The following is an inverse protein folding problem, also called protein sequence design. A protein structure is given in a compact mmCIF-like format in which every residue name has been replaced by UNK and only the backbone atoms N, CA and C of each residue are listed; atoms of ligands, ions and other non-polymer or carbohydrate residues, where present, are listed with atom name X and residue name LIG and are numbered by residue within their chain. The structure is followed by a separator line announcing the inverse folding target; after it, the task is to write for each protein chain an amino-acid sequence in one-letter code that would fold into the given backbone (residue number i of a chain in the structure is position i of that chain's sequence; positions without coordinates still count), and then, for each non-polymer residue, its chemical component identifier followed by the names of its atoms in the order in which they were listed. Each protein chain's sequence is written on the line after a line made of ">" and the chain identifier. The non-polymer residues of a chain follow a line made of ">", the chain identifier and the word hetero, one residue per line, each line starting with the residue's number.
data_IF_918360217665
#
_entry.id   IF_918360217665
#
_cell.length_a   1.000
_cell.length_b   1.000
_cell.length_c   1.000
_cell.angle_alpha   90.00
_cell.angle_beta   90.00
_cell.angle_gamma   90.00
#
_symmetry.space_group_name_H-M   'P 1'
#
loop_
_entity.id
_entity.type
_entity.pdbx_description
1 polymer ?
#
# COMPACT_ATOMS: atom_id res chain seq x y z
N UNK A 1 14.31 -2.86 -3.05
CA UNK A 1 13.51 -3.67 -1.54
C UNK A 1 13.20 -2.64 -0.16
N UNK A 2 13.99 -2.01 0.49
CA UNK A 2 13.38 -0.72 1.22
C UNK A 2 12.23 -0.23 1.23
N UNK A 3 12.55 0.39 -0.17
CA UNK A 3 11.39 1.69 -0.22
C UNK A 3 10.00 1.00 -0.63
N UNK A 4 10.49 0.00 -1.67
CA UNK A 4 9.03 -0.70 -2.12
C UNK A 4 8.30 -1.41 -1.19
N UNK A 5 8.62 -1.64 0.38
CA UNK A 5 8.09 -1.82 1.23
C UNK A 5 7.59 -1.48 2.20
N UNK A 6 8.14 0.06 2.31
CA UNK A 6 7.58 0.90 2.99
C UNK A 6 6.76 1.90 2.28
N UNK A 7 6.34 2.00 0.74
CA UNK A 7 5.24 2.04 -0.29
C UNK A 7 4.25 1.56 0.12
N UNK A 8 4.52 0.19 0.08
CA UNK A 8 3.16 -1.12 0.65
C UNK A 8 2.27 -1.21 2.04
N UNK A 9 3.45 -0.71 2.97
CA UNK A 9 3.30 -0.45 4.36
C UNK A 9 2.07 0.50 4.28
N UNK A 10 2.62 2.01 3.33
CA UNK A 10 2.08 3.44 3.62
C UNK A 10 0.23 3.14 3.10
N UNK A 11 0.48 2.24 1.83
CA UNK A 11 -0.59 1.89 1.43
C UNK A 11 -1.66 1.15 2.19
N UNK A 12 -0.95 0.16 2.67
CA UNK A 12 -2.05 -0.55 3.58
C UNK A 12 -2.64 0.09 4.66
N UNK A 13 -1.66 1.01 5.98
CA UNK A 13 -2.28 2.19 6.56
C UNK A 13 -2.95 3.32 5.61
N UNK A 14 -2.79 3.73 4.75
CA UNK A 14 -3.88 4.61 4.41
C UNK A 14 -4.93 3.91 4.06
N UNK A 15 -5.05 2.71 3.57
CA UNK A 15 -6.49 2.28 3.26
C UNK A 15 -7.22 1.30 5.07
N UNK A 16 -6.15 1.30 6.10
CA UNK A 16 -7.09 1.25 7.38
C UNK A 16 -7.77 2.73 8.25
N UNK A 17 -8.96 2.03 8.51
CA UNK A 17 -9.91 3.11 9.19
C UNK A 17 -11.39 2.31 8.23
N UNK A 18 -12.02 3.57 8.90
CA UNK A 18 -13.94 3.51 8.32
C UNK A 18 -14.73 2.59 8.72
N UNK A 19 -13.87 1.71 9.80
CA UNK A 19 -15.13 0.82 10.09
C UNK A 19 -16.14 1.47 11.24
N UNK A 20 -17.24 0.73 10.23
CA UNK A 20 -18.13 1.44 11.57
C UNK A 20 -18.09 0.63 13.11
N UNK A 21 -18.38 1.53 13.87
CA UNK A 21 -18.40 1.89 15.71
C UNK A 21 -18.91 0.38 16.18
N UNK A 22 -20.90 0.44 15.96
CA UNK A 22 -21.27 -0.60 15.98
C UNK A 22 -21.53 -1.64 15.35
N UNK A 23 -20.69 -2.25 13.79
CA UNK A 23 -21.43 -3.13 13.47
C UNK A 23 -22.15 -3.08 12.39
N UNK A 24 -23.10 -2.38 12.93
CA UNK A 24 -24.83 -2.54 11.98
C UNK A 24 -24.95 -0.93 11.27
N UNK A 25 -24.21 0.26 12.05
CA UNK A 25 -24.77 1.86 11.06
C UNK A 25 -23.48 1.54 10.19
N UNK A 26 -24.09 2.57 9.15
CA UNK A 26 -22.89 2.42 7.77
C UNK A 26 -22.55 4.16 8.17
N UNK A 27 -21.17 4.01 7.38
CA UNK A 27 -19.86 4.98 7.44
C UNK A 27 -19.64 5.49 6.66
N UNK A 28 -19.82 6.46 6.20
CA UNK A 28 -19.80 6.70 4.62
C UNK A 28 -18.12 6.70 4.22
N UNK A 29 -17.43 7.22 4.95
CA UNK A 29 -15.85 7.31 5.31
C UNK A 29 -15.23 5.93 4.78
N UNK A 30 -15.77 4.92 4.38
CA UNK A 30 -15.30 3.64 4.14
C UNK A 30 -15.40 3.82 2.23
N UNK A 31 -15.93 4.45 1.87
CA UNK A 31 -16.12 5.03 0.62
C UNK A 31 -15.30 6.20 -0.12
N UNK A 32 -14.79 6.69 0.83
CA UNK A 32 -13.70 7.69 0.94
C UNK A 32 -12.80 7.39 -0.14
N UNK A 33 -12.90 8.22 -1.54
CA UNK A 33 -12.01 8.29 -2.36
C UNK A 33 -10.54 8.16 -1.91
N UNK A 34 -10.09 8.65 -0.71
CA UNK A 34 -8.60 8.31 -0.54
C UNK A 34 -8.31 6.74 -0.19
N UNK A 35 -9.49 6.39 0.40
CA UNK A 35 -9.31 5.13 0.48
C UNK A 35 -9.35 3.73 -0.17
N UNK A 36 -10.68 3.58 -1.35
CA UNK A 36 -10.58 3.25 -2.18
C UNK A 36 -10.09 3.08 -3.33
N UNK A 37 -9.52 4.51 -3.85
CA UNK A 37 -8.82 4.70 -5.24
C UNK A 37 -7.26 5.01 -4.95
N UNK A 38 -7.07 5.71 -4.18
CA UNK A 38 -5.58 6.22 -3.85
C UNK A 38 -4.94 5.66 -3.46
N UNK A 39 -5.32 4.88 -2.43
CA UNK A 39 -4.89 3.59 -1.01
C UNK A 39 -4.69 2.73 -2.07
N UNK A 40 -5.05 2.11 -2.65
CA UNK A 40 -4.63 0.64 -3.54
C UNK A 40 -3.74 1.09 -4.56
N UNK A 41 -4.24 2.22 -5.41
CA UNK A 41 -2.72 2.70 -6.49
C UNK A 41 -1.38 2.94 -6.05
N UNK A 42 -1.68 3.15 -4.67
CA UNK A 42 0.02 3.45 -3.73
C UNK A 42 0.30 2.37 -3.35
N UNK A 43 -0.56 0.86 -3.28
CA UNK A 43 -0.17 -0.10 -2.47
C UNK A 43 0.37 -0.94 -3.75
N UNK A 44 -0.29 -0.84 -5.02
CA UNK A 44 -0.01 -1.62 -5.71
C UNK A 44 1.21 -0.78 -6.78
N UNK A 45 1.90 0.64 -6.88
CA UNK A 45 3.04 0.76 -7.32
C UNK A 45 4.02 0.40 -6.48
N UNK A 46 3.94 0.20 -5.04
CA UNK A 46 4.54 -0.20 -4.56
C UNK A 46 5.15 -2.02 -4.82
N UNK A 47 4.28 -2.74 -5.20
CA UNK A 47 4.36 -3.66 -6.00
C UNK A 47 5.40 -3.83 -7.05
N UNK A 48 4.83 -2.96 -7.95
CA UNK A 48 5.42 -2.88 -9.01
C UNK A 48 6.91 -2.36 -8.84
N UNK A 49 6.87 -1.73 -8.47
CA UNK A 49 8.37 -1.56 -7.83
C UNK A 49 8.85 -2.09 -6.98
N UNK A 50 8.40 -3.03 -6.22
CA UNK A 50 9.13 -4.31 -5.70
C UNK A 50 9.48 -5.67 -7.29
N UNK A 51 8.26 -6.01 -8.18
CA UNK A 51 8.68 -6.60 -8.91
C UNK A 51 10.08 -6.20 -9.99
N UNK A 52 9.95 -4.80 -10.28
CA UNK A 52 10.52 -4.35 -10.93
C UNK A 52 12.62 -3.98 -10.09
N UNK A 53 12.23 -4.13 -8.87
CA UNK A 53 13.82 -4.38 -8.07
C UNK A 53 14.19 -5.63 -7.93
N UNK A 54 13.76 -6.53 -8.04
CA UNK A 54 13.63 -8.18 -7.79
C UNK A 54 14.61 -8.70 -9.98
N UNK A 55 13.40 -8.13 -10.63
CA UNK A 55 14.09 -8.77 -12.29
C UNK A 55 15.51 -7.47 -12.39
N UNK A 56 15.45 -6.22 -12.05
CA UNK A 56 16.31 -5.89 -12.86
C UNK A 56 17.80 -5.47 -12.02
N UNK A 57 18.08 -6.37 -10.72
CA UNK A 57 19.34 -6.73 -10.82
C UNK A 57 18.86 -7.91 -9.91
N UNK A 58 19.49 -10.05 -10.09
CA UNK A 58 19.54 -10.30 -9.17
C UNK A 58 20.81 -10.11 -8.46
N UNK A 59 21.67 -9.43 -8.88
CA UNK A 59 23.22 -9.45 -8.17
C UNK A 59 23.49 -8.47 -7.15
N UNK A 60 22.74 -7.64 -6.54
CA UNK A 60 22.82 -6.21 -5.67
C UNK A 60 22.39 -6.60 -4.87
N UNK A 61 23.17 -7.56 -4.12
CA UNK A 61 23.86 -8.00 -2.29
C UNK A 61 25.03 -6.93 -2.93
N UNK A 62 25.02 -6.11 -1.69
CA UNK A 62 26.96 -5.85 -1.58
C UNK A 62 26.43 -4.27 -2.46
N UNK A 63 26.07 -3.26 -1.58
CA UNK A 63 26.45 -1.97 -1.44
C UNK A 63 26.30 -1.36 -0.25
N UNK A 64 27.67 -2.53 1.13
CA UNK A 64 28.48 -1.51 1.88
C UNK A 64 27.75 -0.81 3.24
#
# INVERSE_FOLDING_TARGET
>A
MGLSVLLIILGFILMSGGRSVDGITYNPEIFSARRIVVAPIVCLSGFFLMIYAILVNPDKKEKK
#
